data_IF_167177777084
#
_entry.id   IF_167177777084
#
_cell.length_a   1.000
_cell.length_b   1.000
_cell.length_c   1.000
_cell.angle_alpha   90.00
_cell.angle_beta   90.00
_cell.angle_gamma   90.00
#
_symmetry.space_group_name_H-M   'P 1'
#
loop_
_entity.id
_entity.type
_entity.pdbx_description
1 polymer ?
#
# COMPACT_ATOMS: atom_id res chain seq x y z
N UNK A 1 8.13 -14.07 -0.64
CA UNK A 1 9.66 -14.31 -0.27
C UNK A 1 9.98 -13.41 0.52
N UNK A 2 10.24 -13.22 1.49
CA UNK A 2 10.74 -12.04 2.67
C UNK A 2 12.06 -12.20 2.12
N UNK A 3 12.88 -10.70 2.10
CA UNK A 3 14.03 -10.57 1.53
C UNK A 3 14.96 -10.47 3.10
N UNK A 4 15.81 -11.89 2.68
CA UNK A 4 17.19 -11.68 3.79
C UNK A 4 18.38 -11.06 3.86
N UNK A 5 18.07 -9.81 3.07
CA UNK A 5 19.32 -8.57 2.98
C UNK A 5 18.58 -7.55 2.72
N UNK A 6 19.15 -6.54 3.06
CA UNK A 6 18.36 -5.07 3.23
C UNK A 6 19.02 -4.29 1.86
N UNK A 7 19.83 -5.22 0.96
CA UNK A 7 20.13 -4.64 0.27
C UNK A 7 19.65 -5.34 -1.40
N UNK A 8 18.70 -6.33 -0.79
CA UNK A 8 17.49 -7.11 -1.94
C UNK A 8 16.90 -5.87 -2.56
N UNK A 9 16.46 -6.57 -4.19
CA UNK A 9 15.55 -5.35 -4.70
C UNK A 9 14.18 -6.20 -4.04
N UNK A 10 13.50 -5.09 -3.99
CA UNK A 10 12.24 -5.03 -3.69
C UNK A 10 10.96 -4.31 -4.33
N UNK A 11 9.64 -4.86 -4.95
CA UNK A 11 9.06 -3.91 -5.45
C UNK A 11 8.19 -3.50 -4.34
N UNK A 12 7.69 -1.88 -4.98
CA UNK A 12 6.69 -1.54 -4.31
C UNK A 12 5.46 -1.79 -4.67
N UNK A 13 4.85 -1.97 -3.60
CA UNK A 13 3.70 -2.48 -3.06
C UNK A 13 2.79 -1.57 -4.01
N UNK A 14 2.95 -0.50 -4.31
CA UNK A 14 2.11 0.27 -5.63
C UNK A 14 1.94 -0.30 -6.54
N UNK A 15 3.37 -0.37 -7.08
CA UNK A 15 3.52 -0.73 -8.04
C UNK A 15 3.12 -2.23 -8.56
N UNK A 16 3.67 -2.80 -7.72
CA UNK A 16 3.15 -4.13 -7.69
C UNK A 16 1.45 -4.18 -7.78
N UNK A 17 0.78 -4.14 -7.35
CA UNK A 17 -0.77 -3.68 -7.45
C UNK A 17 -1.11 -2.78 -8.74
N UNK A 18 -0.41 -1.99 -9.41
CA UNK A 18 -0.83 -1.47 -10.29
C UNK A 18 -0.21 -2.31 -11.57
N UNK A 19 0.68 -3.06 -11.90
CA UNK A 19 1.22 -4.00 -12.61
C UNK A 19 -0.20 -5.18 -12.76
N UNK A 20 0.11 -5.60 -11.62
CA UNK A 20 -0.84 -7.05 -11.50
C UNK A 20 -2.38 -6.65 -11.93
N UNK A 21 -3.03 -5.38 -11.23
CA UNK A 21 -4.17 -5.31 -11.46
C UNK A 21 -4.93 -4.88 -12.76
N UNK A 22 -3.56 -4.68 -13.25
CA UNK A 22 -3.88 -4.32 -15.57
C UNK A 22 -3.68 -5.85 -15.81
N UNK A 23 -3.39 -6.65 -15.63
CA UNK A 23 -3.60 -8.21 -16.16
C UNK A 23 -4.47 -9.53 -15.61
N UNK A 24 -5.08 -8.42 -14.64
CA UNK A 24 -5.94 -9.55 -13.90
C UNK A 24 -7.53 -9.49 -13.95
N UNK A 25 -8.09 -10.72 -14.49
CA UNK A 25 -9.30 -10.76 -14.88
C UNK A 25 -10.56 -10.52 -13.69
N UNK A 26 -10.97 -9.21 -14.02
CA UNK A 26 -12.31 -8.63 -12.90
C UNK A 26 -13.20 -9.36 -12.80
N UNK A 27 -13.56 -9.42 -11.21
CA UNK A 27 -14.33 -10.35 -10.79
C UNK A 27 -13.36 -11.97 -10.42
N UNK A 28 -12.01 -12.05 -11.01
CA UNK A 28 -11.59 -13.59 -10.38
C UNK A 28 -11.00 -13.51 -8.64
N UNK A 29 -11.20 -14.17 -7.68
CA UNK A 29 -10.57 -14.34 -6.70
C UNK A 29 -9.05 -13.06 -6.29
N UNK A 30 -8.06 -13.56 -7.34
CA UNK A 30 -6.71 -12.77 -7.30
C UNK A 30 -6.94 -11.39 -7.50
N UNK A 31 -8.01 -11.13 -8.28
CA UNK A 31 -8.06 -9.74 -8.73
C UNK A 31 -8.97 -8.71 -7.21
N UNK A 32 -9.66 -9.73 -6.39
CA UNK A 32 -10.15 -9.01 -5.28
C UNK A 32 -9.17 -9.17 -4.02
N UNK A 33 -8.66 -10.14 -4.41
CA UNK A 33 -7.40 -10.05 -3.42
C UNK A 33 -6.25 -9.03 -3.32
N UNK A 34 -6.15 -8.48 -4.53
CA UNK A 34 -5.22 -7.17 -5.18
C UNK A 34 -5.89 -6.05 -4.68
N UNK A 35 -7.01 -6.01 -4.46
CA UNK A 35 -7.70 -5.20 -4.62
C UNK A 35 -7.72 -4.69 -2.74
N UNK A 36 -8.46 -5.84 -2.04
CA UNK A 36 -7.91 -6.19 -0.37
C UNK A 36 -6.59 -5.65 -0.20
N UNK A 37 -5.01 -5.80 -0.84
CA UNK A 37 -4.22 -5.02 -0.61
C UNK A 37 -3.94 -3.79 -0.49
N UNK A 38 -4.73 -3.10 -1.53
CA UNK A 38 -4.65 -2.21 -2.23
C UNK A 38 -5.29 -0.95 -0.80
N UNK A 39 -6.70 -1.62 -0.58
CA UNK A 39 -7.63 -1.16 0.57
C UNK A 39 -6.42 -0.97 2.08
N UNK A 40 -5.72 -2.32 2.83
CA UNK A 40 -4.47 -2.04 3.37
C UNK A 40 -3.50 -0.86 3.17
N UNK A 41 -3.19 -1.05 2.00
CA UNK A 41 -1.89 0.45 1.77
C UNK A 41 -2.34 1.53 2.05
N UNK A 42 -3.97 1.49 1.44
CA UNK A 42 -4.87 2.46 1.33
C UNK A 42 -4.41 3.36 3.29
N UNK A 43 -4.91 2.36 3.97
CA UNK A 43 -4.92 2.50 5.30
C UNK A 43 -3.85 2.92 5.79
N UNK A 44 -2.65 2.40 5.45
CA UNK A 44 -1.56 2.72 5.94
C UNK A 44 -1.34 4.42 5.86
N UNK A 45 -1.23 4.42 4.37
CA UNK A 45 -0.82 5.52 3.92
C UNK A 45 -1.73 6.92 4.71
N UNK A 46 -3.40 6.68 4.59
CA UNK A 46 -4.17 7.92 5.44
C UNK A 46 -3.90 7.39 6.29
N UNK A 47 -4.08 6.67 7.71
CA UNK A 47 -3.42 6.76 9.04
C UNK A 47 -2.19 7.84 9.25
N UNK A 48 -1.13 7.23 8.35
CA UNK A 48 0.21 8.12 8.72
C UNK A 48 0.16 9.65 8.37
N UNK A 49 -0.74 9.49 7.09
CA UNK A 49 -0.95 10.99 6.69
C UNK A 49 -2.04 11.75 8.29
N UNK A 50 -2.73 11.02 8.60
CA UNK A 50 -3.80 11.38 9.49
C UNK A 50 -3.43 12.00 10.48
N UNK A 51 -2.36 11.14 11.08
CA UNK A 51 -1.48 10.66 12.15
C UNK A 51 -0.30 12.88 12.18
N UNK A 52 0.07 12.98 10.79
CA UNK A 52 0.99 13.81 10.67
C UNK A 52 -0.05 15.13 10.50
N UNK A 53 -1.61 15.30 10.48
CA UNK A 53 -2.05 16.30 10.27
C UNK A 53 -2.20 16.34 11.50
N UNK A 54 -3.05 15.46 12.53
CA UNK A 54 -3.22 15.53 13.98
C UNK A 54 -2.21 16.14 14.50
N UNK A 55 -0.88 15.99 13.83
CA UNK A 55 0.47 16.56 15.05
C UNK A 55 0.45 17.95 14.34
N UNK A 56 0.62 18.12 13.69
CA UNK A 56 0.37 19.60 12.83
C UNK A 56 -0.27 20.50 13.50
N UNK A 57 -1.38 20.27 14.04
CA UNK A 57 -2.14 20.84 14.94
C UNK A 57 -2.14 21.54 16.11
N UNK A 58 -1.24 20.72 16.71
CA UNK A 58 -0.80 20.61 18.21
C UNK A 58 0.89 21.17 18.22
N UNK A 59 1.59 22.02 17.11
CA UNK A 59 2.81 22.49 17.34
C UNK A 59 2.11 23.87 17.06
N UNK A 60 1.18 24.29 16.29
CA UNK A 60 1.00 25.69 16.16
C UNK A 60 0.53 26.03 16.50
N UNK A 61 0.37 26.29 17.90
CA UNK A 61 -0.12 26.93 19.34
C UNK A 61 1.27 27.66 19.53
#
# INVERSE_FOLDING_TARGET
IIPKSIFQPVRPMTSAIAAEMGETVVGSDHYQALFGIAIILFTITFLSNLITEAMKGKVKR
#
